data_IF_074554663383
#
_entry.id   IF_074554663383
#
_cell.length_a   1.000
_cell.length_b   1.000
_cell.length_c   1.000
_cell.angle_alpha   90.00
_cell.angle_beta   90.00
_cell.angle_gamma   90.00
#
_symmetry.space_group_name_H-M   'P 1'
#
loop_
_entity.id
_entity.type
_entity.pdbx_description
1 polymer ?
#
# COMPACT_ATOMS: atom_id res chain seq x y z
N UNK A 1 17.52 22.60 -12.40
CA UNK A 1 17.43 21.14 -11.46
C UNK A 1 17.68 21.78 -10.17
N UNK A 2 17.56 21.74 -8.76
CA UNK A 2 16.50 20.75 -8.21
C UNK A 2 15.17 20.94 -7.83
N UNK A 3 14.12 20.39 -7.49
CA UNK A 3 13.11 20.00 -6.84
C UNK A 3 11.62 19.20 -7.25
N UNK A 4 11.24 18.58 -6.79
CA UNK A 4 11.01 18.23 -5.27
C UNK A 4 9.97 17.15 -5.46
N UNK A 5 10.52 16.27 -5.25
CA UNK A 5 9.46 14.30 -5.05
C UNK A 5 8.55 14.62 -5.63
N UNK A 6 7.70 13.25 -6.61
CA UNK A 6 6.73 13.17 -6.99
C UNK A 6 6.68 12.20 -5.84
N UNK A 7 5.90 12.51 -4.87
CA UNK A 7 5.67 11.50 -3.88
C UNK A 7 4.41 10.77 -4.45
N UNK A 8 5.28 9.51 -5.25
CA UNK A 8 4.39 8.22 -5.63
C UNK A 8 3.46 7.84 -3.94
N UNK A 9 1.82 8.93 -4.84
CA UNK A 9 0.82 8.03 -3.41
C UNK A 9 0.11 7.93 -4.55
N UNK A 10 -0.17 7.08 -5.97
CA UNK A 10 -1.20 7.21 -6.76
C UNK A 10 -1.12 5.76 -7.32
N UNK A 11 0.13 5.16 -7.03
CA UNK A 11 -0.28 3.61 -7.64
C UNK A 11 -0.22 2.40 -6.25
N UNK A 12 0.01 2.38 -4.81
CA UNK A 12 -0.81 1.51 -4.58
C UNK A 12 -1.91 0.82 -4.10
N UNK A 13 -2.79 -0.60 -4.88
CA UNK A 13 -3.69 -0.60 -5.22
C UNK A 13 -4.17 -1.25 -4.12
N UNK A 14 -3.79 -0.75 -2.79
CA UNK A 14 -4.01 -1.49 -1.70
C UNK A 14 -4.60 -0.27 -0.65
N UNK A 15 -5.17 0.13 0.32
CA UNK A 15 -4.91 1.24 1.07
C UNK A 15 -4.25 1.52 2.15
N UNK A 16 -4.02 3.01 2.26
CA UNK A 16 -3.05 3.49 2.89
C UNK A 16 -3.16 2.83 4.06
N UNK A 17 -1.97 3.02 4.16
CA UNK A 17 -1.34 1.89 5.39
C UNK A 17 -1.25 0.39 5.30
N UNK A 18 -1.73 0.09 3.89
CA UNK A 18 -0.95 -1.26 3.11
C UNK A 18 -0.66 -1.57 2.15
N UNK A 19 0.44 -2.60 1.92
CA UNK A 19 1.32 -2.68 1.44
C UNK A 19 0.55 -4.11 0.15
N UNK A 20 0.97 -3.93 -1.05
CA UNK A 20 0.26 -5.31 -1.81
C UNK A 20 1.63 -6.32 -1.67
N UNK A 21 1.11 -7.55 -0.90
CA UNK A 21 2.22 -8.38 -1.38
C UNK A 21 1.49 -9.58 -2.27
N UNK A 22 1.42 -9.63 -3.66
CA UNK A 22 1.57 -10.26 -4.47
C UNK A 22 0.04 -10.57 -4.69
N UNK A 23 -0.93 -11.11 -5.88
CA UNK A 23 -1.84 -11.68 -5.82
C UNK A 23 -2.81 -12.70 -5.27
N UNK A 24 -4.06 -12.80 -4.25
CA UNK A 24 -4.79 -14.04 -4.06
C UNK A 24 -6.15 -13.82 -4.03
N UNK A 25 -6.57 -15.21 -4.45
CA UNK A 25 -7.48 -15.56 -5.07
C UNK A 25 -8.87 -15.79 -3.95
N UNK A 26 -10.05 -14.62 -4.33
CA UNK A 26 -11.00 -14.48 -3.01
C UNK A 26 -12.02 -14.68 -4.42
N UNK A 27 -12.94 -15.96 -3.03
CA UNK A 27 -14.11 -16.02 -4.29
C UNK A 27 -14.17 -16.49 -5.88
N UNK A 28 -12.95 -16.64 -6.68
CA UNK A 28 -12.52 -17.60 -7.23
C UNK A 28 -12.14 -15.98 -8.34
N UNK A 29 -11.88 -15.08 -7.64
CA UNK A 29 -11.68 -13.68 -8.52
C UNK A 29 -9.71 -13.96 -8.07
N UNK A 30 -8.66 -12.98 -8.86
CA UNK A 30 -7.69 -12.54 -8.50
C UNK A 30 -7.82 -11.55 -8.08
N UNK A 31 -7.10 -10.71 -6.69
CA UNK A 31 -7.52 -9.48 -5.84
C UNK A 31 -6.03 -9.73 -5.59
N UNK A 32 -5.02 -8.11 -5.40
CA UNK A 32 -4.29 -7.78 -4.63
C UNK A 32 -4.34 -8.18 -2.95
N UNK A 33 -3.60 -8.94 -2.90
CA UNK A 33 -2.98 -8.95 -1.61
C UNK A 33 -2.78 -8.05 -0.16
N UNK A 34 -3.35 -7.18 0.15
CA UNK A 34 -3.19 -5.92 0.74
C UNK A 34 -2.98 -6.64 2.31
N UNK A 35 -1.63 -5.85 2.65
CA UNK A 35 -1.21 -6.83 3.97
C UNK A 35 -1.16 -4.85 4.69
N UNK A 36 -1.44 -4.89 6.21
CA UNK A 36 -1.10 -3.70 7.62
C UNK A 36 0.54 -3.89 7.04
N UNK A 37 1.02 -3.24 6.50
CA UNK A 37 2.10 -1.98 6.76
C UNK A 37 2.25 -1.69 8.17
N UNK A 38 3.62 -2.73 8.70
CA UNK A 38 3.66 -2.20 9.82
C UNK A 38 4.26 -0.82 10.34
N UNK A 39 3.95 -0.03 9.68
CA UNK A 39 4.70 1.84 9.94
C UNK A 39 3.51 2.45 10.74
N UNK A 40 2.00 1.94 10.48
CA UNK A 40 1.48 3.43 11.47
C UNK A 40 1.14 2.80 12.61
N UNK A 41 1.89 1.19 13.49
CA UNK A 41 2.13 1.82 14.68
C UNK A 41 2.61 2.43 15.46
N UNK A 42 3.64 3.58 15.26
CA UNK A 42 4.32 4.41 15.88
C UNK A 42 4.65 5.54 15.28
N UNK A 43 3.11 6.44 14.79
CA UNK A 43 3.16 7.94 15.15
C UNK A 43 1.83 7.97 15.07
N UNK A 44 0.79 8.40 16.48
CA UNK A 44 0.76 9.45 16.90
C UNK A 44 0.43 9.07 18.62
N UNK A 45 0.44 10.20 18.97
CA UNK A 45 0.20 10.58 20.57
C UNK A 45 1.83 10.19 21.35
#
# INVERSE_FOLDING_TARGET
MPTKKKKSLEKDPCWKGYEQIGMKKKSGKEVPNCVPEKKDAKKDK
#
